data_IF_541101123388
#
_entry.id   IF_541101123388
#
_cell.length_a   1.000
_cell.length_b   1.000
_cell.length_c   1.000
_cell.angle_alpha   90.00
_cell.angle_beta   90.00
_cell.angle_gamma   90.00
#
_symmetry.space_group_name_H-M   'P 1'
#
loop_
_entity.id
_entity.type
_entity.pdbx_description
1 polymer ?
#
# COMPACT_ATOMS: atom_id res chain seq x y z
N UNK A 1 9.94 -7.47 -20.14
CA UNK A 1 10.29 -6.76 -21.36
C UNK A 1 8.61 -6.98 -21.27
N UNK A 2 7.93 -5.72 -21.72
CA UNK A 2 6.14 -6.12 -22.05
C UNK A 2 5.99 -6.32 -23.37
N UNK A 3 6.71 -5.80 -24.07
CA UNK A 3 6.27 -6.05 -25.52
C UNK A 3 6.36 -7.77 -26.02
N UNK A 4 7.40 -8.89 -25.49
CA UNK A 4 7.87 -9.86 -25.56
C UNK A 4 6.44 -10.59 -24.89
N UNK A 5 6.40 -10.00 -23.80
CA UNK A 5 4.99 -10.49 -23.05
C UNK A 5 3.82 -10.66 -23.50
N UNK A 6 3.30 -9.43 -24.47
CA UNK A 6 2.06 -9.60 -25.41
C UNK A 6 2.16 -10.53 -25.94
N UNK A 7 3.09 -10.68 -26.92
CA UNK A 7 3.43 -11.59 -28.30
C UNK A 7 3.17 -13.03 -27.52
N UNK A 8 3.84 -13.19 -26.82
CA UNK A 8 4.10 -14.31 -26.56
C UNK A 8 2.29 -14.89 -25.63
N UNK A 9 1.52 -14.58 -25.01
CA UNK A 9 0.49 -14.27 -24.95
C UNK A 9 -0.45 -14.84 -25.68
N UNK A 10 -0.67 -13.25 -26.48
CA UNK A 10 -1.66 -13.88 -27.58
C UNK A 10 -1.04 -14.70 -29.02
N UNK A 11 0.18 -15.28 -29.08
CA UNK A 11 0.39 -16.54 -29.48
C UNK A 11 0.05 -17.67 -29.05
N UNK A 12 -0.04 -17.74 -27.48
CA UNK A 12 -1.17 -18.56 -26.97
C UNK A 12 -2.33 -18.76 -26.83
N UNK A 13 -3.13 -17.76 -27.17
CA UNK A 13 -4.16 -17.75 -27.86
C UNK A 13 -4.85 -18.11 -28.85
N UNK A 14 -3.46 -17.57 -29.63
CA UNK A 14 -3.65 -18.10 -31.52
C UNK A 14 -3.73 -20.17 -31.28
N UNK A 15 -2.61 -20.19 -30.85
CA UNK A 15 -2.12 -21.89 -30.70
C UNK A 15 -3.29 -22.62 -29.48
N UNK A 16 -3.94 -22.53 -28.74
CA UNK A 16 -4.46 -22.60 -28.23
C UNK A 16 -5.87 -22.44 -27.93
N UNK A 17 -6.57 -22.06 -29.60
CA UNK A 17 -7.99 -21.39 -29.70
C UNK A 17 -8.74 -22.42 -29.14
N UNK A 18 -8.92 -23.97 -28.87
CA UNK A 18 -9.28 -25.13 -28.73
C UNK A 18 -9.81 -25.44 -27.61
N UNK A 19 -8.37 -24.80 -26.21
CA UNK A 19 -8.75 -24.98 -25.16
C UNK A 19 -8.78 -23.47 -24.22
N UNK A 20 -10.37 -23.47 -24.09
CA UNK A 20 -10.88 -22.32 -23.58
C UNK A 20 -10.18 -22.09 -22.00
N UNK A 21 -9.40 -23.37 -21.47
CA UNK A 21 -8.84 -23.22 -19.86
C UNK A 21 -7.68 -22.47 -20.07
N UNK A 22 -7.28 -22.64 -21.09
CA UNK A 22 -5.73 -21.92 -21.48
C UNK A 22 -5.96 -20.40 -21.74
N UNK A 23 -7.01 -20.43 -22.60
CA UNK A 23 -7.31 -18.88 -23.26
C UNK A 23 -7.98 -17.99 -22.37
N UNK A 24 -8.70 -18.45 -21.15
CA UNK A 24 -8.89 -17.92 -20.01
C UNK A 24 -8.00 -17.26 -19.26
N UNK A 25 -6.97 -17.98 -18.65
CA UNK A 25 -5.64 -17.57 -18.38
C UNK A 25 -5.23 -16.89 -18.87
N UNK A 26 -4.69 -16.74 -20.31
CA UNK A 26 -3.48 -15.85 -21.00
C UNK A 26 -4.24 -14.43 -20.91
N UNK A 27 -5.76 -14.68 -20.96
CA UNK A 27 -6.92 -13.11 -20.96
C UNK A 27 -6.23 -12.47 -19.40
N UNK A 28 -6.73 -13.49 -18.87
CA UNK A 28 -6.01 -12.53 -17.33
C UNK A 28 -4.61 -12.31 -17.20
N UNK A 29 -3.63 -12.66 -17.92
CA UNK A 29 -2.41 -11.85 -17.89
C UNK A 29 -2.02 -10.62 -18.98
N UNK A 30 -3.32 -10.77 -20.17
CA UNK A 30 -3.37 -10.02 -20.83
C UNK A 30 -3.66 -8.64 -20.37
N UNK A 31 -5.22 -8.43 -19.34
CA UNK A 31 -5.57 -8.18 -18.66
C UNK A 31 -4.85 -7.24 -17.37
N UNK A 32 -4.02 -8.12 -16.95
CA UNK A 32 -3.01 -6.79 -16.03
C UNK A 32 -1.71 -6.68 -16.73
N UNK A 33 -1.32 -6.99 -18.10
CA UNK A 33 -0.50 -6.21 -18.70
C UNK A 33 -1.26 -4.99 -19.38
N UNK A 34 -2.08 -5.23 -20.20
CA UNK A 34 -2.61 -3.86 -20.55
C UNK A 34 -3.04 -2.92 -18.95
N UNK A 35 -3.15 -3.49 -18.06
CA UNK A 35 -3.75 -2.27 -16.84
C UNK A 35 -2.05 -1.61 -16.11
N UNK A 36 -1.06 -2.42 -16.41
CA UNK A 36 0.31 -1.91 -16.26
C UNK A 36 0.53 -0.67 -17.74
N UNK A 37 0.31 -1.08 -18.54
CA UNK A 37 0.14 0.09 -19.90
C UNK A 37 -0.88 1.15 -19.60
N UNK A 38 -1.55 1.13 -18.64
CA UNK A 38 -2.74 2.28 -18.70
C UNK A 38 -3.70 2.22 -19.71
N UNK A 39 -3.89 0.99 -20.54
CA UNK A 39 -4.54 0.78 -21.46
C UNK A 39 -6.19 -0.06 -21.42
N UNK A 40 -6.97 0.53 -20.05
CA UNK A 40 -7.87 0.18 -19.30
C UNK A 40 -8.53 -0.20 -20.04
N UNK A 41 -9.16 -0.05 -21.04
CA UNK A 41 -10.58 -0.69 -21.92
C UNK A 41 -10.05 -1.67 -22.00
N UNK A 42 -8.82 -1.65 -23.39
CA UNK A 42 -8.52 -3.56 -23.45
C UNK A 42 -8.27 -4.42 -22.50
N UNK A 43 -7.53 -3.94 -21.30
CA UNK A 43 -7.54 -4.84 -19.70
C UNK A 43 -9.29 -5.36 -19.72
N UNK A 44 -10.33 -4.14 -19.52
CA UNK A 44 -11.28 -4.76 -18.91
C UNK A 44 -12.17 -5.79 -20.18
N UNK A 45 -11.78 -5.79 -20.98
CA UNK A 45 -12.09 -6.52 -22.48
C UNK A 45 -11.53 -7.44 -22.43
N UNK A 46 -10.36 -7.54 -21.98
CA UNK A 46 -9.93 -9.23 -21.52
C UNK A 46 -10.43 -10.10 -20.56
N UNK A 47 -10.84 -8.61 -19.86
CA UNK A 47 -11.22 -9.38 -17.84
C UNK A 47 -12.87 -10.17 -18.30
N UNK A 48 -13.55 -9.41 -19.11
CA UNK A 48 -14.66 -9.88 -19.46
C UNK A 48 -14.88 -10.82 -20.10
N UNK A 49 -13.71 -11.23 -21.37
CA UNK A 49 -13.68 -12.65 -21.91
C UNK A 49 -13.36 -13.94 -21.18
N UNK A 50 -12.63 -13.52 -20.08
CA UNK A 50 -11.85 -14.47 -19.35
C UNK A 50 -12.97 -15.17 -18.62
N UNK A 51 -14.07 -14.58 -18.28
CA UNK A 51 -15.39 -14.82 -17.73
C UNK A 51 -16.28 -14.97 -17.83
N UNK A 52 -16.69 -15.27 -19.41
CA UNK A 52 -18.08 -15.36 -20.04
C UNK A 52 -18.26 -16.73 -20.28
N UNK A 53 -17.39 -17.86 -19.72
CA UNK A 53 -18.15 -18.96 -19.00
C UNK A 53 -18.29 -19.35 -17.89
N UNK A 54 -19.31 -18.60 -16.80
CA UNK A 54 -20.06 -19.08 -16.21
C UNK A 54 -19.06 -19.00 -14.69
N UNK A 55 -17.58 -18.41 -14.24
CA UNK A 55 -17.10 -18.55 -13.25
C UNK A 55 -16.25 -20.25 -13.60
N UNK A 56 -15.89 -20.29 -14.72
CA UNK A 56 -14.74 -21.31 -14.81
C UNK A 56 -13.45 -21.27 -14.27
N UNK A 57 -13.22 -19.79 -14.84
CA UNK A 57 -11.75 -19.35 -14.43
C UNK A 57 -12.10 -19.05 -12.71
N UNK A 58 -12.90 -18.68 -12.27
CA UNK A 58 -12.86 -18.43 -10.86
C UNK A 58 -12.22 -19.56 -10.27
N UNK A 59 -12.40 -20.84 -10.90
CA UNK A 59 -12.54 -22.21 -9.62
C UNK A 59 -11.01 -22.45 -10.01
N UNK A 60 -10.74 -22.34 -11.48
CA UNK A 60 -9.43 -22.97 -11.78
C UNK A 60 -8.27 -21.78 -11.44
N UNK A 61 -8.31 -20.71 -11.55
CA UNK A 61 -6.86 -19.56 -11.27
C UNK A 61 -8.27 -18.25 -10.16
N UNK A 62 -8.18 -18.58 -9.23
CA UNK A 62 -9.14 -18.06 -8.42
C UNK A 62 -8.30 -16.45 -7.89
N UNK A 63 -7.24 -16.70 -7.49
CA UNK A 63 -5.88 -16.09 -7.21
C UNK A 63 -5.62 -14.97 -8.19
N UNK A 64 -5.59 -15.53 -9.51
CA UNK A 64 -4.72 -14.51 -10.70
C UNK A 64 -6.13 -13.91 -11.38
N UNK A 65 -7.71 -14.28 -11.16
CA UNK A 65 -8.43 -13.52 -11.40
C UNK A 65 -8.45 -12.04 -11.09
N UNK A 66 -8.77 -12.87 -8.98
CA UNK A 66 -9.05 -11.38 -8.37
C UNK A 66 -7.85 -10.52 -8.44
N UNK A 67 -6.39 -10.99 -8.30
CA UNK A 67 -5.43 -10.13 -8.70
C UNK A 67 -5.62 -9.27 -10.05
N UNK A 68 -6.18 -9.71 -11.10
CA UNK A 68 -6.13 -9.03 -12.46
C UNK A 68 -7.45 -8.07 -12.13
N UNK A 69 -8.55 -8.32 -11.19
CA UNK A 69 -9.57 -7.59 -11.37
C UNK A 69 -9.03 -6.00 -10.29
N UNK A 70 -8.06 -6.81 -9.14
CA UNK A 70 -7.96 -5.52 -8.31
C UNK A 70 -7.24 -4.97 -8.73
N UNK A 71 -6.01 -4.93 -9.45
CA UNK A 71 -5.19 -3.86 -10.03
C UNK A 71 -5.76 -3.66 -11.24
N UNK A 72 -6.79 -3.63 -12.28
CA UNK A 72 -7.80 -3.17 -12.94
C UNK A 72 -8.56 -2.32 -12.29
N UNK A 73 -9.51 -1.86 -11.24
CA UNK A 73 -10.42 -1.62 -10.49
C UNK A 73 -9.18 -0.77 -9.66
N UNK A 74 -7.77 -0.69 -8.96
CA UNK A 74 -7.28 0.18 -8.78
C UNK A 74 -6.81 1.27 -9.48
N UNK A 75 -5.91 0.64 -10.74
CA UNK A 75 -5.94 1.68 -12.02
C UNK A 75 -7.18 2.63 -12.96
N UNK A 76 -8.63 2.10 -12.50
CA UNK A 76 -9.54 2.82 -12.96
C UNK A 76 -9.84 3.71 -11.38
N UNK A 77 -9.75 3.56 -10.33
CA UNK A 77 -10.10 4.22 -9.00
C UNK A 77 -11.26 3.25 -8.22
N UNK A 78 -11.50 2.71 -9.01
CA UNK A 78 -12.89 2.00 -8.38
C UNK A 78 -12.45 1.14 -6.81
N UNK A 79 -11.66 1.95 -6.01
CA UNK A 79 -11.33 1.57 -4.55
C UNK A 79 -12.06 0.51 -4.12
N UNK A 80 -13.69 0.45 -4.05
CA UNK A 80 -15.07 -0.31 -3.22
C UNK A 80 -14.67 -1.65 -3.99
N UNK A 81 -14.45 -1.71 -5.24
CA UNK A 81 -14.76 -3.13 -5.76
C UNK A 81 -13.43 -3.89 -5.71
N UNK A 82 -12.13 -3.13 -5.78
CA UNK A 82 -10.29 -2.93 -5.58
C UNK A 82 -10.60 -3.80 -3.85
N UNK A 83 -11.56 -3.53 -3.01
CA UNK A 83 -11.46 -3.85 -1.77
C UNK A 83 -11.82 -5.39 -1.43
N UNK A 84 -13.00 -5.36 -2.69
CA UNK A 84 -13.58 -6.72 -2.47
C UNK A 84 -12.80 -7.53 -2.48
N UNK A 85 -11.89 -7.59 -3.89
CA UNK A 85 -11.17 -8.57 -4.90
C UNK A 85 -10.14 -8.79 -3.79
N UNK A 86 -9.10 -7.64 -3.21
CA UNK A 86 -8.07 -7.62 -2.43
C UNK A 86 -8.07 -8.49 -1.09
N UNK A 87 -9.75 -8.71 -0.20
CA UNK A 87 -10.27 -8.87 0.77
C UNK A 87 -10.34 -10.65 0.30
N UNK A 88 -10.70 -10.92 -0.58
CA UNK A 88 -10.40 -12.75 -0.89
C UNK A 88 -9.18 -13.01 -1.10
N UNK A 89 -8.05 -12.01 -1.55
CA UNK A 89 -6.67 -12.00 -1.52
C UNK A 89 -6.09 -12.42 -0.31
N UNK A 90 -6.23 -11.66 0.16
CA UNK A 90 -5.73 -11.42 1.73
C UNK A 90 -5.87 -12.25 2.54
N UNK A 91 -7.27 -13.45 2.14
CA UNK A 91 -7.80 -14.00 2.50
C UNK A 91 -6.93 -15.98 2.38
N UNK A 92 -7.25 -15.65 1.17
CA UNK A 92 -6.42 -17.15 0.60
C UNK A 92 -5.15 -16.95 0.55
N UNK A 93 -4.40 -15.93 0.98
CA UNK A 93 -2.98 -15.91 0.57
C UNK A 93 -2.26 -16.83 1.48
N UNK A 94 -1.46 -17.57 1.15
CA UNK A 94 -0.27 -18.48 2.29
C UNK A 94 0.98 -17.79 2.98
N UNK A 95 1.17 -17.24 2.14
CA UNK A 95 2.79 -15.99 2.05
C UNK A 95 2.40 -15.20 3.33
N UNK A 96 2.67 -14.92 4.82
CA UNK A 96 2.67 -14.32 5.16
C UNK A 96 2.95 -12.77 5.33
N UNK A 97 3.98 -12.96 4.31
CA UNK A 97 4.66 -11.41 3.52
C UNK A 97 3.47 -10.87 2.77
N UNK A 98 3.37 -11.24 1.59
CA UNK A 98 2.01 -10.97 0.80
C UNK A 98 0.76 -10.74 1.55
N UNK A 99 0.03 -11.65 2.46
CA UNK A 99 -0.83 -11.30 3.68
C UNK A 99 -0.73 -9.90 3.98
N UNK A 100 0.76 -9.97 4.93
CA UNK A 100 0.82 -8.43 5.54
C UNK A 100 0.57 -7.58 4.26
N UNK A 101 1.26 -7.59 2.67
CA UNK A 101 1.14 -5.84 2.04
C UNK A 101 -0.20 -6.06 1.77
N UNK A 102 -0.84 -7.18 1.45
CA UNK A 102 -2.50 -6.81 1.03
C UNK A 102 -3.13 -6.08 2.21
N UNK A 103 -2.94 -6.58 3.76
CA UNK A 103 -3.75 -5.72 4.62
C UNK A 103 -3.35 -4.68 5.06
N UNK A 104 -1.97 -4.31 4.34
CA UNK A 104 -1.67 -2.92 4.40
C UNK A 104 -2.55 -2.17 3.36
N UNK A 105 -2.20 -2.26 2.04
CA UNK A 105 -2.60 -1.93 0.97
C UNK A 105 -4.44 -1.83 1.08
N UNK A 106 -5.29 -2.87 2.03
CA UNK A 106 -6.56 -2.29 2.32
C UNK A 106 -6.68 -1.39 3.43
N UNK A 107 -5.71 -1.43 4.60
CA UNK A 107 -5.91 -0.53 5.29
C UNK A 107 -5.73 1.02 4.61
N UNK A 108 -4.65 1.21 3.39
CA UNK A 108 -4.44 2.37 2.54
C UNK A 108 -6.25 3.08 1.88
N UNK A 109 -6.07 2.06 1.47
CA UNK A 109 -7.91 2.14 0.95
C UNK A 109 -8.82 2.35 1.52
N UNK A 110 -9.06 1.63 2.76
CA UNK A 110 -10.21 1.98 4.22
C UNK A 110 -9.52 3.50 4.27
N UNK A 111 -8.56 3.80 4.79
CA UNK A 111 -8.08 5.42 5.10
C UNK A 111 -8.22 6.25 3.98
N UNK A 112 -8.34 5.94 2.82
CA UNK A 112 -8.85 7.05 2.27
C UNK A 112 -10.35 6.93 2.00
N UNK A 113 -10.99 6.29 2.21
CA UNK A 113 -12.33 6.07 2.06
C UNK A 113 -13.16 6.54 3.43
N UNK A 114 -11.98 6.95 4.32
CA UNK A 114 -12.76 7.63 5.87
C UNK A 114 -13.32 6.68 6.86
N UNK A 115 -12.93 5.00 6.54
CA UNK A 115 -13.42 4.29 6.87
C UNK A 115 -11.74 3.31 8.15
N UNK A 116 -11.80 4.64 9.53
CA UNK A 116 -10.95 4.50 9.92
C UNK A 116 -10.47 3.13 11.12
N UNK A 117 -11.71 2.91 11.85
CA UNK A 117 -11.27 1.91 12.52
C UNK A 117 -11.64 0.21 11.67
N UNK A 118 -12.21 0.37 10.51
CA UNK A 118 -11.51 -0.46 9.27
C UNK A 118 -10.26 -0.32 8.91
N UNK A 119 -9.40 0.65 8.84
CA UNK A 119 -8.21 1.03 8.53
C UNK A 119 -7.20 0.59 9.54
N UNK A 120 -7.78 0.65 10.45
CA UNK A 120 -6.69 0.39 12.06
C UNK A 120 -6.80 -1.06 12.28
N UNK A 121 -8.08 -1.76 11.84
CA UNK A 121 -7.93 -3.46 12.29
C UNK A 121 -7.32 -3.87 11.23
N UNK A 122 -7.11 -3.09 9.35
CA UNK A 122 -6.51 -3.57 8.77
C UNK A 122 -4.57 -4.11 8.93
N UNK A 123 -4.06 -2.29 9.49
CA UNK A 123 -2.98 -1.89 9.67
C UNK A 123 -2.13 -2.63 10.97
N UNK A 124 -3.33 -3.27 12.10
CA UNK A 124 -2.84 -3.85 12.74
C UNK A 124 -2.70 -5.61 12.58
N UNK A 125 -3.53 -6.00 11.73
CA UNK A 125 -3.61 -7.36 10.71
C UNK A 125 -2.51 -7.33 9.92
N UNK A 126 -1.83 -6.41 9.22
CA UNK A 126 -0.14 -5.95 8.26
C UNK A 126 1.14 -5.83 9.28
N UNK A 127 1.14 -5.38 10.48
CA UNK A 127 1.64 -5.66 11.78
C UNK A 127 1.89 -6.74 12.07
N UNK A 128 0.93 -7.53 12.75
CA UNK A 128 0.90 -8.78 13.11
C UNK A 128 1.86 -10.02 12.18
N UNK A 129 1.23 -9.75 11.03
CA UNK A 129 1.60 -11.11 9.91
C UNK A 129 3.27 -10.86 9.59
N UNK A 130 3.34 -9.36 9.58
CA UNK A 130 4.82 -9.21 8.80
C UNK A 130 5.81 -9.55 9.52
N UNK A 131 6.64 -10.17 8.82
CA UNK A 131 7.64 -11.05 8.95
C UNK A 131 9.37 -9.67 8.29
N UNK A 132 8.83 -8.42 7.63
CA UNK A 132 9.81 -7.61 7.85
C UNK A 132 9.96 -6.41 8.40
N UNK A 133 10.87 -6.15 9.53
CA UNK A 133 10.80 -4.95 10.54
C UNK A 133 9.88 -3.42 9.56
N UNK A 134 10.68 -2.92 8.30
CA UNK A 134 10.10 -1.67 7.65
C UNK A 134 7.99 -1.76 7.70
N UNK A 135 7.67 -3.00 6.92
CA UNK A 135 6.50 -3.29 6.66
C UNK A 135 5.79 -3.38 8.12
N UNK A 136 6.34 -4.23 9.47
CA UNK A 136 5.79 -3.87 10.29
C UNK A 136 5.58 -2.58 10.78
N UNK A 137 6.61 -1.56 10.68
CA UNK A 137 6.78 -0.37 11.43
C UNK A 137 6.22 0.40 10.32
N UNK A 138 5.94 0.76 9.21
CA UNK A 138 4.71 0.88 8.59
C UNK A 138 3.87 1.12 9.18
N UNK A 139 3.00 -0.23 9.24
CA UNK A 139 1.60 -0.37 9.62
C UNK A 139 1.52 -0.01 11.37
N UNK A 140 2.07 -0.30 11.66
CA UNK A 140 2.53 1.01 13.32
C UNK A 140 2.29 2.28 13.33
N UNK A 141 2.94 2.79 12.79
CA UNK A 141 2.97 4.41 12.34
C UNK A 141 1.64 4.59 11.65
N UNK A 142 1.10 4.27 10.43
CA UNK A 142 -0.71 4.45 10.22
C UNK A 142 -1.33 4.11 11.03
N UNK A 143 -1.22 2.88 12.41
CA UNK A 143 -2.49 2.74 13.05
C UNK A 143 -2.59 4.10 14.25
N UNK A 144 -0.91 4.32 14.46
CA UNK A 144 -0.80 5.83 15.60
C UNK A 144 -1.27 6.69 14.69
N UNK A 145 -1.37 7.01 13.53
CA UNK A 145 -1.74 8.65 13.17
C UNK A 145 -3.17 8.85 12.71
N UNK A 146 -4.09 7.53 12.90
CA UNK A 146 -5.80 7.24 12.70
C UNK A 146 -5.94 7.00 14.64
N UNK A 147 -4.87 7.09 15.18
CA UNK A 147 -5.30 7.28 16.71
C UNK A 147 -5.78 8.54 17.09
N UNK A 148 -6.85 8.78 18.36
CA UNK A 148 -6.76 10.37 18.41
C UNK A 148 -6.23 11.12 19.54
N UNK A 149 -6.01 9.35 20.32
CA UNK A 149 -5.30 9.50 21.73
C UNK A 149 -3.95 10.21 21.39
N UNK A 150 -3.58 11.48 21.58
CA UNK A 150 -2.51 12.17 21.20
C UNK A 150 -1.35 11.88 22.29
N UNK A 151 -1.38 12.02 23.45
CA UNK A 151 -0.58 11.40 24.48
C UNK A 151 0.24 10.30 24.49
N UNK A 152 -0.45 9.20 24.37
CA UNK A 152 -0.03 7.81 24.44
C UNK A 152 0.79 7.57 22.93
N UNK A 153 0.41 8.12 21.66
CA UNK A 153 0.78 8.17 20.83
C UNK A 153 2.11 8.39 20.50
N UNK A 154 2.92 9.69 20.96
CA UNK A 154 4.07 10.29 21.52
C UNK A 154 4.63 9.37 22.27
N UNK A 155 4.41 8.63 23.33
CA UNK A 155 5.51 8.10 24.44
C UNK A 155 5.66 6.31 23.45
N UNK A 156 4.67 6.30 22.55
CA UNK A 156 4.87 4.66 21.66
C UNK A 156 6.03 5.13 20.98
N UNK A 157 5.55 6.02 19.92
CA UNK A 157 6.54 6.69 19.08
C UNK A 157 8.21 7.15 19.49
N UNK A 158 8.24 7.61 20.46
CA UNK A 158 9.64 7.54 21.38
C UNK A 158 10.37 6.04 21.95
N UNK A 159 8.99 5.56 22.20
CA UNK A 159 10.37 4.26 22.58
C UNK A 159 10.58 3.26 20.99
N UNK A 160 9.57 3.53 20.43
CA UNK A 160 9.97 2.84 18.87
C UNK A 160 11.37 3.27 18.39
N UNK A 161 11.20 4.58 18.11
CA UNK A 161 13.27 5.13 18.06
C UNK A 161 14.25 5.10 18.52
N UNK A 162 14.10 4.55 20.34
CA UNK A 162 15.09 3.97 20.73
C UNK A 162 15.39 1.82 19.79
N UNK A 163 14.45 1.95 19.93
CA UNK A 163 14.68 0.00 19.39
C UNK A 163 15.38 0.05 17.89
N UNK A 164 16.48 -0.98 18.32
CA UNK A 164 17.53 -1.39 17.28
C UNK A 164 17.20 -1.59 15.82
N UNK A 165 16.30 -2.57 15.92
CA UNK A 165 15.86 -3.22 14.72
C UNK A 165 15.46 -2.07 14.19
N UNK A 166 14.77 -0.76 14.45
CA UNK A 166 14.13 0.19 13.40
C UNK A 166 15.51 1.27 13.38
N UNK A 167 16.22 0.94 13.52
CA UNK A 167 17.65 2.16 13.75
C UNK A 167 17.35 2.52 11.85
N UNK A 168 17.23 1.53 10.90
CA UNK A 168 17.40 2.27 9.12
C UNK A 168 16.27 2.98 8.83
N UNK A 169 14.93 3.18 9.93
CA UNK A 169 13.72 3.98 9.95
C UNK A 169 13.73 5.11 10.61
N UNK A 170 14.74 5.55 11.39
CA UNK A 170 14.55 6.15 12.76
C UNK A 170 13.68 7.86 12.10
N UNK A 171 14.18 8.23 10.74
CA UNK A 171 13.56 9.16 9.98
C UNK A 171 12.22 9.11 10.10
N UNK A 172 11.76 8.25 9.79
CA UNK A 172 10.30 8.02 9.59
C UNK A 172 9.89 8.23 11.13
N UNK A 173 10.13 7.54 12.26
CA UNK A 173 9.47 7.71 13.06
C UNK A 173 9.46 8.68 13.80
N UNK A 174 11.05 9.97 13.54
CA UNK A 174 10.64 11.12 13.86
C UNK A 174 10.06 11.90 13.56
N UNK A 175 9.96 11.88 12.10
CA UNK A 175 8.85 12.86 11.44
C UNK A 175 7.09 12.14 11.87
N UNK A 176 6.60 10.93 12.33
CA UNK A 176 5.85 10.71 12.40
C UNK A 176 5.39 11.39 14.20
N UNK A 177 6.63 10.93 14.64
CA UNK A 177 6.13 11.82 16.26
C UNK A 177 6.54 13.29 16.25
N UNK A 178 7.16 13.97 14.86
CA UNK A 178 6.74 15.47 15.25
C UNK A 178 5.20 15.58 14.79
N UNK A 179 4.45 14.92 14.05
CA UNK A 179 3.26 15.06 13.18
C UNK A 179 2.31 15.00 14.89
N UNK A 180 2.76 14.53 15.54
CA UNK A 180 1.90 13.89 17.05
C UNK A 180 1.79 15.01 17.68
N UNK A 181 3.05 15.48 18.09
CA UNK A 181 3.43 16.79 18.71
C UNK A 181 2.91 17.69 18.00
N UNK A 182 3.09 18.20 16.74
CA UNK A 182 2.11 19.32 16.35
C UNK A 182 0.68 19.55 16.51
N UNK A 183 0.11 17.99 16.57
CA UNK A 183 -1.31 17.64 17.12
C UNK A 183 -1.53 17.73 18.08
N UNK A 184 -0.62 17.87 18.97
CA UNK A 184 -0.68 18.10 20.69
C UNK A 184 -0.51 19.86 20.68
N UNK A 185 -0.30 20.93 19.52
CA UNK A 185 0.37 21.81 20.28
C UNK A 185 2.10 22.34 20.53
N UNK A 186 2.79 21.40 20.91
CA UNK A 186 4.18 21.06 20.80
C UNK A 186 5.23 21.41 20.15
N UNK A 187 4.93 22.45 19.69
CA UNK A 187 6.10 23.02 18.36
C UNK A 187 7.34 23.06 18.67
N UNK A 188 7.64 23.13 19.71
CA UNK A 188 9.24 23.39 19.84
C UNK A 188 9.97 22.04 19.81
N UNK A 189 8.99 20.99 20.67
CA UNK A 189 9.12 19.68 20.73
C UNK A 189 9.29 18.54 19.30
N UNK A 190 8.25 19.13 18.69
CA UNK A 190 7.68 19.05 17.40
C UNK A 190 9.43 19.37 16.29
N UNK A 191 10.25 20.35 16.10
CA UNK A 191 10.70 21.29 15.44
C UNK A 191 12.44 20.36 15.87
N UNK A 192 12.45 19.88 17.17
CA UNK A 192 13.64 19.13 17.33
C UNK A 192 12.99 17.46 16.68
N UNK A 193 11.92 17.09 16.72
CA UNK A 193 12.46 15.25 16.02
C UNK A 193 12.06 15.76 14.61
N UNK A 194 11.50 16.99 14.19
CA UNK A 194 11.93 17.37 12.72
C UNK A 194 13.24 17.40 12.27
N UNK A 195 14.04 17.90 13.12
CA UNK A 195 15.87 17.77 13.32
C UNK A 195 16.60 16.65 13.29
N UNK A 196 15.95 15.96 14.20
CA UNK A 196 15.81 14.40 14.15
C UNK A 196 15.73 13.51 13.18
N UNK A 197 14.80 14.09 12.26
CA UNK A 197 14.32 13.27 11.12
C UNK A 197 15.49 13.28 10.28
N UNK A 198 15.38 14.30 10.08
CA UNK A 198 16.32 14.96 9.09
C UNK A 198 18.04 13.93 9.32
N UNK A 199 18.20 14.38 10.62
CA UNK A 199 19.85 13.45 10.93
C UNK A 199 19.61 12.26 11.02
N UNK A 200 18.81 11.58 10.79
CA UNK A 200 18.69 9.99 10.91
C UNK A 200 18.28 9.61 9.21
N UNK A 201 18.04 10.37 8.01
CA UNK A 201 17.89 10.20 6.89
C UNK A 201 18.96 9.65 6.36
N UNK A 202 19.91 8.42 6.54
CA UNK A 202 20.76 8.05 6.07
C UNK A 202 20.38 7.48 4.36
N UNK A 203 19.28 6.50 4.66
CA UNK A 203 18.57 5.65 3.42
C UNK A 203 17.02 5.90 2.83
N UNK A 204 16.84 6.75 4.15
CA UNK A 204 15.17 7.67 3.12
C UNK A 204 15.21 8.76 2.99
N UNK A 205 15.47 9.03 2.06
CA UNK A 205 15.45 10.46 1.36
C UNK A 205 13.78 11.08 1.26
N UNK A 206 12.75 10.48 1.47
CA UNK A 206 11.81 11.19 1.22
C UNK A 206 11.48 11.48 2.38
N UNK A 207 11.47 10.63 3.77
CA UNK A 207 11.45 11.51 5.50
C UNK A 207 11.71 12.69 6.00
N UNK A 208 13.47 12.63 5.26
CA UNK A 208 14.05 14.10 5.09
C UNK A 208 13.30 15.59 4.58
N UNK A 209 12.86 14.88 3.18
CA UNK A 209 12.37 16.40 2.46
C UNK A 209 10.86 16.73 2.61
N UNK A 210 10.45 15.40 3.54
CA UNK A 210 8.75 15.80 4.62
C UNK A 210 9.10 16.49 5.16
N UNK A 211 10.57 16.42 6.52
CA UNK A 211 10.80 17.20 7.49
C UNK A 211 10.92 17.97 7.26
N UNK A 212 12.07 18.60 6.58
CA UNK A 212 12.31 19.81 5.72
C UNK A 212 11.26 20.83 5.40
N UNK A 213 10.08 20.70 4.46
CA UNK A 213 9.11 20.90 4.46
C UNK A 213 7.99 21.44 5.55
N UNK A 214 8.00 20.43 6.71
CA UNK A 214 7.46 20.58 7.65
C UNK A 214 7.87 21.92 7.91
N UNK A 215 9.44 21.88 8.46
CA UNK A 215 10.19 23.07 8.70
C UNK A 215 10.02 24.23 8.25
N UNK A 216 10.16 24.02 7.36
CA UNK A 216 9.67 25.42 6.40
C UNK A 216 8.15 26.14 6.73
N UNK A 217 7.25 25.16 6.73
CA UNK A 217 6.20 25.61 6.85
C UNK A 217 5.65 25.99 8.60
N UNK A 218 6.27 25.29 9.34
CA UNK A 218 6.09 26.00 10.54
C UNK A 218 7.17 27.90 11.11
N UNK A 219 7.75 27.90 10.18
CA UNK A 219 9.12 29.44 10.41
C UNK A 219 8.24 29.92 9.07
N UNK A 220 7.51 29.65 8.27
CA UNK A 220 6.20 30.29 7.96
C UNK A 220 5.50 30.85 8.88
N UNK A 221 4.48 30.21 9.44
CA UNK A 221 3.57 29.97 10.54
C UNK A 221 3.98 31.36 11.66
N UNK A 222 5.27 31.02 12.16
CA UNK A 222 5.93 31.87 13.13
C UNK A 222 6.46 33.28 12.43
N UNK A 223 6.42 33.39 11.31
CA UNK A 223 6.83 34.50 11.21
C UNK A 223 8.47 34.88 11.17
N UNK A 224 8.62 33.89 11.53
CA UNK A 224 10.68 33.69 11.88
C UNK A 224 11.03 33.38 9.76
N UNK A 225 11.00 34.54 9.70
CA UNK A 225 11.87 34.45 8.29
C UNK A 225 13.31 34.98 8.41
N UNK A 226 14.17 34.48 7.84
CA UNK A 226 15.49 34.25 8.04
C UNK A 226 16.23 34.86 7.19
#
# INVERSE_FOLDING_TARGET
DLPAAHTTLTDILRRYATEPEVGDIARLYLCRLYTLRGQLFDAEEELQHATRREGEVLRQAPQLYHTAAAELDLARGEDSTALTHLTVLARSEKTALQRARLSFLIGQLLEAQGAREAAKAAFARAERTSPQPALELAAQLRTLALTTESGTGIHHLQRLARLRRYAPHRSAIYLALAEALLASDQREAARTALRQSIDSAQTLRGSATEAYTRLGLLALEDQRYV
#
